data_IF_743874188030
#
_entry.id   IF_743874188030
#
_cell.length_a   1.000
_cell.length_b   1.000
_cell.length_c   1.000
_cell.angle_alpha   90.00
_cell.angle_beta   90.00
_cell.angle_gamma   90.00
#
_symmetry.space_group_name_H-M   'P 1'
#
loop_
_entity.id
_entity.type
_entity.pdbx_description
1 polymer ?
#
# COMPACT_ATOMS: atom_id res chain seq x y z
N UNK A 1 -54.70 -29.68 -3.58
CA UNK A 1 -53.70 -28.68 -2.98
C UNK A 1 -54.42 -28.02 -2.30
N UNK A 2 -54.47 -28.14 -0.95
CA UNK A 2 -55.40 -27.06 0.35
C UNK A 2 -54.48 -26.01 0.16
N UNK A 3 -54.76 -24.72 1.01
CA UNK A 3 -54.53 -23.48 1.18
C UNK A 3 -53.12 -23.42 2.54
N UNK A 4 -53.21 -24.63 3.04
CA UNK A 4 -52.37 -25.16 3.82
C UNK A 4 -50.52 -25.76 2.95
N UNK A 5 -51.02 -26.35 2.04
CA UNK A 5 -50.00 -26.51 1.14
C UNK A 5 -49.18 -25.13 0.30
N UNK A 6 -49.77 -24.85 -0.06
CA UNK A 6 -49.22 -23.34 -0.41
C UNK A 6 -48.47 -22.41 0.78
N UNK A 7 -49.42 -22.16 1.94
CA UNK A 7 -48.64 -21.58 2.64
C UNK A 7 -47.03 -21.68 2.60
N UNK A 8 -47.48 -23.54 3.42
CA UNK A 8 -45.94 -24.31 3.65
C UNK A 8 -45.17 -23.91 2.77
N UNK A 9 -45.19 -23.99 1.26
CA UNK A 9 -44.89 -23.85 -0.02
C UNK A 9 -43.87 -22.82 0.21
N UNK A 10 -45.04 -21.16 0.12
CA UNK A 10 -44.44 -20.21 0.45
C UNK A 10 -43.61 -19.68 1.51
N UNK A 11 -43.67 -20.49 2.40
CA UNK A 11 -42.83 -20.22 3.86
C UNK A 11 -41.05 -21.08 3.62
N UNK A 12 -41.37 -22.08 2.90
CA UNK A 12 -40.38 -22.83 2.81
C UNK A 12 -39.21 -21.72 1.45
N UNK A 13 -39.86 -21.07 0.66
CA UNK A 13 -39.24 -20.73 -0.95
C UNK A 13 -39.15 -18.97 0.08
N UNK A 14 -39.28 -18.36 1.12
CA UNK A 14 -38.47 -17.29 1.43
C UNK A 14 -37.41 -17.49 2.45
N UNK A 15 -37.80 -18.47 2.94
CA UNK A 15 -36.72 -18.97 4.26
C UNK A 15 -35.37 -19.54 3.27
N UNK A 16 -35.53 -20.15 1.91
CA UNK A 16 -34.25 -20.18 1.16
C UNK A 16 -33.41 -18.91 0.51
N UNK A 17 -34.81 -18.07 0.09
CA UNK A 17 -34.28 -16.97 -0.48
C UNK A 17 -33.21 -16.31 0.98
N UNK A 18 -33.99 -16.14 1.94
CA UNK A 18 -33.25 -15.39 3.27
C UNK A 18 -32.08 -15.84 3.20
N UNK A 19 -31.73 -17.16 3.38
CA UNK A 19 -30.16 -18.15 3.55
C UNK A 19 -29.55 -17.96 2.54
N UNK A 20 -30.26 -17.59 1.00
CA UNK A 20 -29.22 -17.75 -0.03
C UNK A 20 -28.70 -16.07 -0.02
N UNK A 21 -30.05 -15.20 0.51
CA UNK A 21 -29.43 -13.66 0.36
C UNK A 21 -28.22 -13.39 1.70
N UNK A 22 -28.31 -13.88 2.60
CA UNK A 22 -27.48 -14.30 3.48
C UNK A 22 -26.00 -14.76 3.04
N UNK A 23 -25.73 -16.07 2.79
CA UNK A 23 -24.99 -16.45 2.07
C UNK A 23 -24.06 -15.92 1.12
N UNK A 24 -25.08 -15.70 -0.13
CA UNK A 24 -24.20 -14.93 -1.19
C UNK A 24 -23.35 -13.26 -0.73
N UNK A 25 -25.16 -12.86 0.28
CA UNK A 25 -24.15 -11.48 0.94
C UNK A 25 -23.11 -11.34 1.43
N UNK A 26 -23.11 -12.16 2.22
CA UNK A 26 -21.86 -12.06 2.96
C UNK A 26 -20.70 -12.23 2.18
N UNK A 27 -20.64 -13.32 1.12
CA UNK A 27 -19.26 -13.47 0.11
C UNK A 27 -19.36 -12.58 -0.58
N UNK A 28 -20.46 -11.68 -1.42
CA UNK A 28 -20.16 -10.65 -2.05
C UNK A 28 -19.66 -9.26 -1.85
N UNK A 29 -19.90 -9.12 -0.23
CA UNK A 29 -19.62 -8.02 0.66
C UNK A 29 -18.11 -8.34 1.15
N UNK A 30 -17.44 -9.60 1.29
CA UNK A 30 -16.08 -9.62 1.32
C UNK A 30 -15.25 -9.64 0.18
N UNK A 31 -15.99 -9.78 -0.87
CA UNK A 31 -15.17 -9.65 -2.23
C UNK A 31 -15.07 -8.87 -2.88
N UNK A 32 -15.85 -7.85 -2.29
CA UNK A 32 -16.07 -6.34 -2.28
C UNK A 32 -15.02 -5.63 -2.12
N UNK A 33 -14.66 -5.98 -0.55
CA UNK A 33 -14.35 -5.33 0.33
C UNK A 33 -12.44 -6.04 0.09
N UNK A 34 -12.48 -7.26 -0.51
CA UNK A 34 -10.77 -7.75 -1.22
C UNK A 34 -10.79 -6.62 -2.28
N UNK A 35 -11.69 -6.32 -3.42
CA UNK A 35 -11.42 -5.70 -4.76
C UNK A 35 -11.05 -4.26 -4.24
N UNK A 36 -11.74 -3.74 -2.89
CA UNK A 36 -11.28 -2.71 -2.57
C UNK A 36 -9.88 -2.07 -1.65
N UNK A 37 -9.43 -3.28 -1.18
CA UNK A 37 -8.06 -3.44 -0.35
C UNK A 37 -7.05 -3.25 -1.83
N UNK A 38 -7.49 -4.14 -2.76
CA UNK A 38 -6.62 -4.69 -3.77
C UNK A 38 -5.97 -3.07 -4.65
N UNK A 39 -7.32 -2.34 -4.93
CA UNK A 39 -7.49 -0.92 -5.49
C UNK A 39 -6.08 0.12 -4.51
N UNK A 40 -6.46 -0.16 -3.07
CA UNK A 40 -5.59 0.73 -2.58
C UNK A 40 -4.49 0.16 -2.41
N UNK A 41 -4.02 -1.30 -2.87
CA UNK A 41 -2.77 -1.23 -2.59
C UNK A 41 -2.29 -1.10 -3.92
N UNK A 42 -2.44 -1.23 -5.26
CA UNK A 42 -2.23 -0.36 -6.62
C UNK A 42 -1.86 1.14 -6.50
N UNK A 43 -2.63 1.88 -5.61
CA UNK A 43 -2.33 3.33 -4.97
C UNK A 43 -0.90 3.24 -4.73
N UNK A 44 -0.41 2.75 -4.08
CA UNK A 44 0.08 2.72 -2.66
C UNK A 44 1.54 2.07 -3.25
N UNK A 45 1.77 1.06 -4.52
CA UNK A 45 2.54 0.27 -5.42
C UNK A 45 2.97 1.84 -6.05
N UNK A 46 2.55 2.53 -6.88
CA UNK A 46 2.62 3.93 -7.65
C UNK A 46 3.95 4.79 -6.58
N UNK A 47 3.27 5.13 -5.29
CA UNK A 47 3.92 5.40 -4.18
C UNK A 47 5.37 5.48 -3.96
N UNK A 48 5.30 3.57 -3.62
CA UNK A 48 6.79 3.30 -3.59
C UNK A 48 7.99 3.58 -4.30
N UNK A 49 6.91 3.38 -5.63
CA UNK A 49 7.98 3.65 -6.96
C UNK A 49 8.74 5.06 -7.09
N UNK A 50 7.75 6.06 -6.82
CA UNK A 50 7.71 7.31 -6.26
C UNK A 50 9.10 7.77 -5.71
N UNK A 51 8.74 6.89 -4.30
CA UNK A 51 9.88 7.05 -3.21
C UNK A 51 11.23 6.89 -3.72
N UNK A 52 10.83 5.74 -3.84
CA UNK A 52 12.29 5.01 -4.99
C UNK A 52 13.35 5.99 -5.90
N UNK A 53 12.05 6.67 -7.12
CA UNK A 53 13.06 7.61 -7.99
C UNK A 53 13.55 8.74 -7.21
N UNK A 54 12.82 9.19 -5.86
CA UNK A 54 13.82 10.25 -4.66
C UNK A 54 15.26 10.25 -4.30
N UNK A 55 15.11 8.36 -3.85
CA UNK A 55 15.59 8.03 -3.55
C UNK A 55 16.81 8.13 -4.27
N UNK A 56 16.75 7.69 -5.92
CA UNK A 56 17.55 7.43 -6.89
C UNK A 56 18.68 8.99 -7.06
N UNK A 57 17.21 10.01 -6.89
CA UNK A 57 17.81 11.31 -7.01
C UNK A 57 19.28 11.51 -6.19
N UNK A 58 18.57 11.54 -5.51
CA UNK A 58 19.39 11.71 -3.89
C UNK A 58 20.92 10.70 -3.91
N UNK A 59 20.62 9.42 -4.48
CA UNK A 59 21.64 9.21 -4.37
C UNK A 59 22.54 9.04 -5.85
N UNK A 60 22.13 10.08 -6.81
CA UNK A 60 22.62 10.63 -7.56
C UNK A 60 23.50 11.89 -7.15
N UNK A 61 22.90 12.58 -6.99
CA UNK A 61 23.69 14.23 -5.90
C UNK A 61 24.70 13.32 -5.31
N UNK A 62 24.46 12.99 -4.25
CA UNK A 62 25.55 12.28 -3.09
C UNK A 62 26.70 11.24 -3.79
N UNK A 63 26.32 11.16 -5.21
CA UNK A 63 27.54 10.35 -6.26
C UNK A 63 28.06 8.73 -5.57
N UNK A 64 27.77 8.11 -4.53
CA UNK A 64 27.97 7.12 -4.31
C UNK A 64 26.96 6.34 -2.81
N UNK A 65 26.85 5.10 -2.82
CA UNK A 65 26.49 4.53 -0.98
C UNK A 65 27.45 5.07 -0.23
N UNK A 66 28.41 5.55 -0.04
CA UNK A 66 29.28 5.64 0.61
C UNK A 66 28.83 7.29 1.24
N UNK A 67 28.39 8.15 0.75
CA UNK A 67 27.84 9.23 0.47
C UNK A 67 26.44 9.61 0.87
N UNK A 68 25.53 8.29 0.75
CA UNK A 68 24.04 8.43 1.18
C UNK A 68 24.43 7.60 2.49
N UNK A 69 25.02 6.68 3.15
CA UNK A 69 25.21 6.46 4.27
C UNK A 69 26.03 7.45 5.13
N UNK A 70 26.82 8.24 4.68
CA UNK A 70 27.31 9.28 5.42
C UNK A 70 26.63 10.08 5.95
N UNK A 71 25.13 10.19 4.76
CA UNK A 71 24.07 10.98 5.15
C UNK A 71 22.82 10.92 6.29
N UNK A 72 22.32 9.28 5.61
CA UNK A 72 21.43 8.63 6.32
C UNK A 72 22.19 8.19 7.70
N UNK A 73 23.71 7.20 8.22
CA UNK A 73 23.97 7.31 9.50
C UNK A 73 23.76 8.54 10.58
N UNK A 74 24.71 9.66 9.95
CA UNK A 74 24.48 10.76 10.22
C UNK A 74 22.87 11.31 10.93
N UNK A 75 21.93 11.24 10.68
CA UNK A 75 20.82 11.56 10.59
C UNK A 75 20.39 10.04 11.82
N UNK A 76 20.99 8.95 12.04
CA UNK A 76 20.85 8.04 12.69
C UNK A 76 19.34 7.21 12.11
N UNK A 77 19.44 7.21 10.64
CA UNK A 77 18.26 6.49 9.97
C UNK A 77 18.97 5.00 9.47
N UNK A 78 18.51 4.30 9.55
CA UNK A 78 19.14 2.71 8.46
C UNK A 78 17.91 2.27 7.75
N UNK A 79 18.53 2.71 6.73
CA UNK A 79 17.66 1.69 5.34
C UNK A 79 18.01 0.08 4.76
N UNK A 80 16.58 -0.70 5.30
CA UNK A 80 16.55 -2.42 5.37
C UNK A 80 17.02 -2.50 4.01
N UNK A 81 16.58 -2.18 3.16
CA UNK A 81 16.59 -2.52 1.23
C UNK A 81 17.94 -1.85 1.14
N UNK A 82 18.69 -2.13 0.54
CA UNK A 82 20.19 -2.27 0.34
C UNK A 82 20.25 -0.99 -0.89
N UNK A 83 19.35 -1.69 -2.04
CA UNK A 83 19.03 -0.97 -2.88
C UNK A 83 18.55 0.31 -2.86
N UNK A 84 18.18 0.58 -1.94
CA UNK A 84 17.86 2.25 -1.98
C UNK A 84 18.95 3.30 -1.36
N UNK A 85 20.18 2.76 -1.43
CA UNK A 85 21.52 3.22 -0.95
C UNK A 85 22.39 3.40 -2.09
N UNK A 86 21.75 2.40 -3.47
CA UNK A 86 22.75 1.80 -4.69
C UNK A 86 21.77 2.87 -5.88
N UNK A 87 20.69 3.07 -5.51
CA UNK A 87 19.37 2.59 -7.11
C UNK A 87 19.73 4.51 -7.50
N UNK A 88 20.01 4.80 -9.07
CA UNK A 88 20.43 6.08 -9.10
C UNK A 88 19.99 6.27 -10.50
N UNK A 89 18.73 5.00 -11.23
CA UNK A 89 17.93 5.82 -11.93
C UNK A 89 16.92 6.50 -11.84
N UNK A 90 16.63 7.50 -12.17
CA UNK A 90 15.30 8.61 -11.68
C UNK A 90 14.96 9.75 -12.82
N UNK A 91 13.83 10.00 -12.56
CA UNK A 91 13.26 11.36 -13.46
C UNK A 91 13.04 11.75 -11.99
N UNK A 92 13.12 13.62 -11.70
CA UNK A 92 12.66 13.82 -10.98
C UNK A 92 12.92 15.56 -11.34
N UNK A 93 11.62 16.08 -11.09
CA UNK A 93 11.50 17.28 -11.52
C UNK A 93 11.20 17.96 -9.68
N UNK A 94 12.39 19.64 -9.30
CA UNK A 94 12.25 20.05 -8.26
C UNK A 94 12.81 21.20 -7.98
N UNK A 95 12.02 22.03 -6.98
CA UNK A 95 12.52 23.28 -7.31
C UNK A 95 14.13 23.65 -7.49
N UNK A 96 14.41 24.89 -8.16
CA UNK A 96 15.96 25.35 -8.75
C UNK A 96 16.01 26.08 -6.83
N UNK A 97 17.03 25.54 -6.25
CA UNK A 97 17.35 26.32 -5.28
C UNK A 97 18.46 27.59 -6.01
N UNK A 98 18.47 28.55 -4.74
CA UNK A 98 19.65 29.81 -4.86
C UNK A 98 20.19 29.81 -4.04
N UNK A 99 21.66 29.58 -4.34
CA UNK A 99 22.91 30.45 -3.71
C UNK A 99 23.95 30.51 -4.02
N UNK A 100 24.82 31.66 -3.53
CA UNK A 100 25.98 32.16 -4.09
C UNK A 100 27.34 31.68 -4.16
N UNK A 101 27.03 30.23 -3.37
CA UNK A 101 28.64 29.46 -3.84
C UNK A 101 28.23 27.89 -4.09
N UNK A 102 28.88 27.14 -4.87
CA UNK A 102 28.43 25.82 -5.36
C UNK A 102 28.24 24.98 -4.69
N UNK A 103 29.10 25.33 -3.45
CA UNK A 103 28.63 24.14 -2.03
C UNK A 103 27.43 24.43 -1.08
N UNK A 104 27.50 25.68 -0.88
CA UNK A 104 25.72 26.07 -0.58
C UNK A 104 24.26 25.76 -1.73
N UNK A 105 25.25 26.06 -3.04
CA UNK A 105 23.74 25.43 -4.08
C UNK A 105 23.74 23.69 -3.62
N UNK A 106 24.54 23.01 -3.43
CA UNK A 106 24.90 21.67 -3.57
C UNK A 106 23.88 21.06 -2.19
N UNK A 107 24.62 22.06 -0.81
CA UNK A 107 23.49 21.54 0.31
C UNK A 107 21.95 21.93 0.25
N UNK A 108 21.71 22.92 -0.29
CA UNK A 108 20.70 23.11 -0.85
C UNK A 108 19.82 22.32 -2.05
N UNK A 109 20.34 21.65 -3.08
CA UNK A 109 19.88 21.06 -3.39
C UNK A 109 19.43 19.82 -3.60
N UNK A 110 19.82 19.22 -2.30
CA UNK A 110 19.98 17.78 -1.76
C UNK A 110 18.69 17.95 -0.28
N UNK A 111 18.60 19.55 0.08
CA UNK A 111 17.64 18.98 1.04
C UNK A 111 16.36 19.30 0.06
N UNK A 112 15.87 20.31 -0.98
CA UNK A 112 15.09 20.20 -1.88
C UNK A 112 14.73 18.57 -2.37
N UNK A 113 15.84 17.78 -2.60
CA UNK A 113 15.07 16.37 -2.73
C UNK A 113 14.69 15.81 -1.26
N UNK A 114 15.36 16.08 -0.23
CA UNK A 114 15.11 15.20 1.15
C UNK A 114 14.30 15.79 1.60
N UNK A 115 13.64 17.26 1.62
CA UNK A 115 12.54 17.56 2.48
C UNK A 115 11.10 17.21 2.06
N UNK A 116 11.02 16.67 0.29
CA UNK A 116 9.86 16.24 -0.51
C UNK A 116 9.80 14.45 -0.30
N UNK A 117 10.87 13.78 0.02
CA UNK A 117 11.25 12.68 -0.12
C UNK A 117 10.51 12.09 1.58
N UNK A 118 11.05 12.69 2.33
CA UNK A 118 10.72 12.34 3.83
C UNK A 118 9.40 12.77 3.83
N UNK A 119 8.23 13.69 3.09
CA UNK A 119 7.19 14.45 3.37
C UNK A 119 6.82 12.57 2.33
N UNK A 120 6.98 12.39 1.37
CA UNK A 120 6.31 11.67 0.90
C UNK A 120 6.48 10.20 1.36
N UNK A 121 7.38 9.60 2.60
CA UNK A 121 7.52 8.79 3.34
C UNK A 121 6.51 8.59 4.32
N UNK A 122 6.57 9.50 4.93
CA UNK A 122 5.28 10.00 5.85
C UNK A 122 4.01 9.81 5.28
N UNK A 123 3.60 10.74 4.24
CA UNK A 123 2.31 10.47 4.08
C UNK A 123 1.72 8.41 3.29
N UNK A 124 2.89 7.97 2.58
CA UNK A 124 3.15 6.76 2.51
C UNK A 124 2.82 6.02 3.76
N UNK A 125 3.63 6.49 4.74
CA UNK A 125 3.25 5.00 5.89
C UNK A 125 2.54 5.53 6.55
N UNK A 126 2.18 6.65 7.18
CA UNK A 126 1.05 7.47 7.98
C UNK A 126 -0.15 7.80 7.46
N UNK A 127 0.02 8.49 6.36
CA UNK A 127 -1.24 9.02 5.48
C UNK A 127 -1.26 10.67 6.19
N UNK A 128 -1.68 11.47 5.17
CA UNK A 128 -2.04 13.03 4.91
C UNK A 128 -3.26 13.32 5.66
N UNK A 129 -3.69 13.81 6.29
CA UNK A 129 -5.03 14.89 6.75
C UNK A 129 -5.83 15.07 5.47
N UNK A 130 -6.85 15.35 5.13
CA UNK A 130 -7.37 16.39 3.83
C UNK A 130 -8.84 16.15 5.16
N UNK A 131 -9.40 17.71 4.23
CA UNK A 131 -10.53 18.07 4.62
C UNK A 131 -11.44 16.68 3.46
N UNK A 132 -12.97 16.49 3.67
CA UNK A 132 -13.83 15.83 3.09
C UNK A 132 -14.40 17.06 2.39
N UNK A 133 -14.42 16.46 0.78
CA UNK A 133 -15.35 17.47 0.23
C UNK A 133 -16.55 17.86 0.00
N UNK A 134 -17.31 16.52 1.03
CA UNK A 134 -18.85 16.29 0.75
C UNK A 134 -19.36 16.87 2.15
N UNK A 135 -18.12 16.49 3.38
CA UNK A 135 -18.68 16.64 4.88
C UNK A 135 -17.71 17.58 5.14
N UNK A 136 -17.81 19.59 4.79
CA UNK A 136 -17.05 20.64 5.63
C UNK A 136 -16.74 20.27 6.87
N UNK A 137 -15.46 19.68 7.31
CA UNK A 137 -15.37 19.98 9.13
C UNK A 137 -15.01 18.52 9.59
N UNK A 138 -14.90 17.41 8.77
CA UNK A 138 -14.81 16.16 8.80
C UNK A 138 -12.96 15.76 8.19
N UNK A 139 -11.81 15.72 9.06
CA UNK A 139 -10.89 15.16 8.79
C UNK A 139 -10.89 13.94 8.26
N UNK A 140 -10.22 13.33 7.31
CA UNK A 140 -9.74 11.77 6.80
C UNK A 140 -8.76 11.96 6.87
N UNK A 141 -8.03 10.76 6.74
CA UNK A 141 -6.82 10.52 6.42
C UNK A 141 -6.31 9.63 5.25
N UNK A 142 -5.43 9.88 4.39
CA UNK A 142 -5.71 9.50 3.00
C UNK A 142 -4.78 8.15 3.09
N UNK A 143 -5.01 6.89 2.39
CA UNK A 143 -4.89 5.58 2.59
C UNK A 143 -3.24 5.64 2.66
N UNK A 144 -2.72 4.89 3.59
CA UNK A 144 -1.06 4.88 4.07
C UNK A 144 -0.75 3.52 4.68
N UNK A 145 0.43 2.56 4.62
CA UNK A 145 0.69 1.52 4.63
C UNK A 145 0.37 0.48 5.89
N UNK A 146 0.49 1.99 6.75
CA UNK A 146 -0.14 1.32 8.64
C UNK A 146 -1.10 0.98 8.32
N UNK A 147 -2.57 2.01 7.84
CA UNK A 147 -4.18 1.56 7.85
C UNK A 147 -3.98 -0.09 7.19
N UNK A 148 -3.42 -0.02 5.52
CA UNK A 148 -3.64 -1.21 5.11
C UNK A 148 -3.23 -2.36 5.40
N UNK A 149 -2.26 -2.18 6.52
CA UNK A 149 -2.02 -3.65 7.43
C UNK A 149 -2.89 -4.06 8.42
N UNK A 150 -3.57 -2.86 9.02
CA UNK A 150 -4.35 -3.38 9.56
C UNK A 150 -5.67 -3.47 9.09
N UNK A 151 -6.00 -3.30 7.82
CA UNK A 151 -7.19 -3.15 6.79
C UNK A 151 -6.85 -5.02 6.55
N UNK A 152 -6.14 -5.30 6.35
CA UNK A 152 -5.76 -6.63 5.81
C UNK A 152 -6.01 -7.65 6.93
N UNK A 153 -5.33 -7.61 8.31
CA UNK A 153 -5.82 -7.96 9.43
C UNK A 153 -7.52 -7.89 9.56
N UNK A 154 -8.53 -6.73 9.32
CA UNK A 154 -9.66 -6.87 9.78
C UNK A 154 -10.19 -7.99 8.44
N UNK A 155 -9.90 -7.87 7.55
CA UNK A 155 -10.51 -8.88 6.16
C UNK A 155 -9.87 -10.49 6.65
N UNK A 156 -8.92 -10.43 7.01
CA UNK A 156 -9.07 -11.70 7.54
C UNK A 156 -9.24 -12.14 8.72
N UNK A 157 -9.84 -11.79 9.90
CA UNK A 157 -11.06 -11.80 10.43
C UNK A 157 -12.54 -11.66 9.40
N UNK A 158 -12.54 -11.24 8.99
CA UNK A 158 -13.98 -11.45 8.57
C UNK A 158 -14.00 -12.70 7.38
N UNK A 159 -12.69 -13.00 6.89
CA UNK A 159 -12.60 -14.08 6.15
C UNK A 159 -12.92 -16.00 7.29
N UNK A 160 -12.00 -15.59 8.07
CA UNK A 160 -12.45 -16.04 8.73
C UNK A 160 -13.66 -16.42 10.05
N UNK A 161 -14.48 -15.13 9.99
CA UNK A 161 -15.83 -15.28 10.52
C UNK A 161 -16.64 -16.31 8.92
N UNK A 162 -16.66 -15.72 7.76
CA UNK A 162 -17.32 -16.02 6.84
C UNK A 162 -17.44 -17.46 6.47
N UNK A 163 -16.17 -18.03 6.43
CA UNK A 163 -15.41 -19.66 6.84
C UNK A 163 -16.26 -20.58 7.72
N UNK A 164 -16.17 -19.93 8.72
CA UNK A 164 -16.92 -20.70 9.60
C UNK A 164 -18.29 -20.76 9.68
N UNK A 165 -19.30 -19.28 9.35
CA UNK A 165 -20.71 -18.93 10.03
C UNK A 165 -21.02 -19.41 8.33
N UNK A 166 -20.76 -19.18 7.12
CA UNK A 166 -21.27 -19.34 5.76
C UNK A 166 -20.62 -20.89 5.23
N UNK A 167 -20.51 -21.98 5.70
CA UNK A 167 -20.48 -22.96 4.98
C UNK A 167 -21.22 -23.60 4.27
N UNK A 168 -20.37 -23.37 2.87
CA UNK A 168 -21.40 -24.20 1.77
C UNK A 168 -22.22 -25.32 2.01
N UNK A 169 -21.46 -26.48 2.65
CA UNK A 169 -22.38 -27.49 2.98
C UNK A 169 -23.65 -27.19 4.08
N UNK A 170 -23.75 -26.38 5.03
CA UNK A 170 -24.23 -26.21 5.81
C UNK A 170 -25.85 -25.46 5.07
N UNK A 171 -25.43 -24.35 4.43
CA UNK A 171 -26.27 -23.45 3.43
C UNK A 171 -27.01 -24.52 2.34
N UNK A 172 -26.69 -26.03 1.88
CA UNK A 172 -27.13 -26.68 0.99
C UNK A 172 -27.78 -27.96 1.66
N UNK A 173 -27.06 -28.25 3.19
CA UNK A 173 -28.08 -28.79 3.70
C UNK A 173 -29.66 -28.10 4.57
N UNK A 174 -29.49 -26.73 5.05
CA UNK A 174 -30.37 -25.98 4.97
C UNK A 174 -31.12 -26.42 4.21
N UNK A 175 -30.91 -26.08 2.29
CA UNK A 175 -31.77 -25.75 1.78
C UNK A 175 -32.54 -27.03 1.20
N UNK A 176 -31.60 -28.43 1.65
CA UNK A 176 -32.32 -29.59 1.05
C UNK A 176 -33.19 -30.08 2.34
N UNK A 177 -33.06 -29.62 3.83
CA UNK A 177 -33.87 -30.29 4.95
C UNK A 177 -35.37 -29.82 4.66
N UNK A 178 -35.23 -28.29 3.94
CA UNK A 178 -36.80 -27.84 3.32
C UNK A 178 -37.36 -28.54 2.24
N UNK A 179 -36.71 -29.24 1.34
CA UNK A 179 -37.54 -30.47 0.94
C UNK A 179 -37.07 -31.79 1.20
N UNK A 180 -38.38 -32.27 2.07
CA UNK A 180 -38.75 -32.97 3.14
C UNK A 180 -38.78 -34.22 1.89
N UNK A 181 -39.13 -34.11 0.46
CA UNK A 181 -39.34 -35.48 -0.52
C UNK A 181 -37.89 -36.26 -0.99
N UNK A 182 -37.00 -34.98 -1.15
CA UNK A 182 -35.50 -35.36 -1.89
C UNK A 182 -34.83 -35.98 -0.44
N UNK A 183 -34.86 -35.58 0.87
CA UNK A 183 -34.32 -35.89 1.95
C UNK A 183 -34.93 -37.36 2.07
N UNK A 184 -35.94 -37.81 2.26
CA UNK A 184 -36.73 -39.04 2.39
C UNK A 184 -35.71 -40.10 1.43
N UNK A 185 -35.99 -39.72 -0.06
CA UNK A 185 -35.30 -40.55 -1.03
C UNK A 185 -34.09 -40.68 -0.53
N UNK A 186 -32.98 -39.73 -0.38
CA UNK A 186 -31.39 -40.06 -0.14
C UNK A 186 -30.95 -40.82 0.86
N UNK A 187 -32.12 -40.87 1.96
CA UNK A 187 -31.85 -41.13 2.95
C UNK A 187 -32.28 -42.77 3.31
N UNK A 188 -33.13 -43.45 2.11
CA UNK A 188 -33.11 -45.02 1.82
C UNK A 188 -32.08 -45.48 0.61
N UNK A 189 -31.11 -44.31 -0.10
CA UNK A 189 -30.27 -44.73 -1.04
C UNK A 189 -28.86 -44.11 -0.72
N UNK A 190 -28.30 -43.79 0.56
CA UNK A 190 -27.50 -43.54 0.79
C UNK A 190 -26.53 -42.70 0.05
N UNK A 191 -26.78 -41.58 -0.12
CA UNK A 191 -26.49 -40.28 -0.81
C UNK A 191 -25.83 -39.25 -0.03
N UNK A 192 -25.29 -39.80 0.96
CA UNK A 192 -24.71 -38.55 2.19
C UNK A 192 -23.65 -37.67 2.24
N UNK A 193 -22.41 -38.17 1.35
CA UNK A 193 -20.95 -38.41 1.77
C UNK A 193 -20.37 -37.39 1.79
N UNK A 194 -20.56 -36.14 0.33
CA UNK A 194 -19.58 -35.59 0.19
C UNK A 194 -19.43 -33.62 0.62
N UNK A 195 -19.88 -33.53 1.95
CA UNK A 195 -20.31 -32.52 2.44
C UNK A 195 -18.42 -31.29 2.70
N UNK A 196 -17.47 -32.57 3.16
CA UNK A 196 -16.28 -31.91 3.73
C UNK A 196 -15.17 -31.18 2.54
N UNK A 197 -15.55 -31.98 1.49
CA UNK A 197 -14.47 -31.20 0.49
C UNK A 197 -15.09 -30.13 -0.14
N UNK A 198 -16.32 -29.77 0.28
CA UNK A 198 -16.86 -28.66 -0.45
C UNK A 198 -16.54 -27.43 0.22
N UNK A 199 -16.66 -27.56 1.45
CA UNK A 199 -16.03 -26.20 2.45
C UNK A 199 -14.94 -25.41 2.22
N UNK A 200 -14.07 -26.60 2.12
CA UNK A 200 -12.44 -26.34 2.24
C UNK A 200 -12.56 -25.77 0.68
N UNK A 201 -12.87 -26.24 -0.74
CA UNK A 201 -12.97 -26.27 -2.33
C UNK A 201 -13.02 -24.47 -2.06
N UNK A 202 -14.19 -24.21 -1.21
CA UNK A 202 -14.79 -22.69 -1.56
C UNK A 202 -14.31 -21.73 -0.21
N UNK A 203 -13.70 -22.19 0.81
CA UNK A 203 -13.16 -21.58 1.58
C UNK A 203 -12.19 -19.98 1.05
N UNK A 204 -12.89 -19.49 1.61
CA UNK A 204 -11.55 -17.75 1.50
C UNK A 204 -10.15 -17.93 2.02
N UNK A 205 -9.01 -17.76 1.48
CA UNK A 205 -7.82 -17.79 1.46
C UNK A 205 -7.15 -16.60 2.63
N UNK A 206 -6.98 -16.47 3.82
CA UNK A 206 -6.34 -15.56 4.31
C UNK A 206 -5.10 -14.83 3.86
N UNK A 207 -4.99 -13.68 3.60
CA UNK A 207 -4.58 -12.48 2.81
C UNK A 207 -3.04 -12.34 3.33
N UNK A 208 -1.85 -12.83 2.82
CA UNK A 208 -0.30 -12.01 3.79
C UNK A 208 -0.27 -10.62 3.06
N UNK A 209 0.13 -10.00 3.73
CA UNK A 209 0.10 -8.37 3.42
C UNK A 209 1.38 -8.21 2.97
N UNK A 210 2.28 -9.15 3.19
CA UNK A 210 3.67 -8.85 2.50
C UNK A 210 3.85 -9.45 1.09
N UNK A 211 2.86 -10.15 0.41
CA UNK A 211 2.72 -10.77 -0.85
C UNK A 211 2.28 -9.59 -1.37
N UNK A 212 1.28 -8.90 -0.89
CA UNK A 212 1.36 -7.71 -2.06
C UNK A 212 2.53 -6.43 -1.96
N UNK A 213 3.77 -6.86 -1.82
CA UNK A 213 4.88 -6.07 -2.24
C UNK A 213 5.01 -4.90 -1.59
N UNK A 214 4.06 -4.18 -1.03
CA UNK A 214 4.50 -2.71 -0.04
C UNK A 214 5.78 -2.51 1.07
N UNK A 215 7.01 -1.81 0.65
CA UNK A 215 8.15 -1.85 0.97
C UNK A 215 7.61 -1.00 2.30
N UNK A 216 8.19 -1.29 3.44
CA UNK A 216 7.87 -0.15 5.09
C UNK A 216 9.42 0.54 4.51
N UNK A 217 9.47 2.02 5.19
CA UNK A 217 9.97 3.08 4.89
C UNK A 217 10.49 3.35 6.06
N UNK A 218 11.62 3.64 6.58
CA UNK A 218 11.73 4.55 7.58
C UNK A 218 11.47 5.83 7.77
N UNK A 219 10.72 6.40 8.80
CA UNK A 219 10.74 7.31 8.81
C UNK A 219 12.04 8.67 9.11
N UNK A 220 12.02 9.84 7.81
CA UNK A 220 12.87 10.51 7.92
C UNK A 220 12.64 11.63 8.23
N UNK A 221 13.65 12.34 9.48
CA UNK A 221 13.44 13.41 10.63
C UNK A 221 13.57 14.92 9.51
N UNK A 222 12.70 15.74 10.11
CA UNK A 222 12.44 16.83 9.11
C UNK A 222 12.76 18.18 10.19
N UNK A 223 13.58 18.43 10.92
CA UNK A 223 13.95 19.24 11.65
C UNK A 223 14.99 19.93 11.51
N UNK A 224 15.02 21.40 12.30
CA UNK A 224 16.08 22.11 12.03
C UNK A 224 17.46 21.80 12.48
N UNK A 225 18.01 20.51 13.32
CA UNK A 225 19.18 19.92 13.43
C UNK A 225 19.45 18.97 12.74
N UNK A 226 18.75 18.14 11.93
CA UNK A 226 18.42 17.51 10.81
C UNK A 226 19.06 17.96 9.49
N UNK A 227 18.53 19.24 9.33
CA UNK A 227 19.23 19.81 8.29
C UNK A 227 20.59 20.53 8.26
N UNK A 228 20.99 21.22 9.67
CA UNK A 228 22.24 21.38 9.69
C UNK A 228 23.09 20.11 9.51
N UNK A 229 23.14 19.32 10.14
CA UNK A 229 23.71 17.59 9.62
C UNK A 229 23.89 17.18 8.26
N UNK A 230 23.09 17.68 7.44
CA UNK A 230 23.13 17.24 5.77
C UNK A 230 23.76 18.25 5.50
N UNK A 231 23.31 19.93 5.92
CA UNK A 231 24.74 20.69 5.61
C UNK A 231 26.18 20.28 5.70
N UNK A 232 26.29 19.95 6.89
CA UNK A 232 27.92 19.13 7.47
C UNK A 232 28.16 18.01 6.46
N UNK A 233 27.07 17.16 6.13
CA UNK A 233 27.37 16.03 5.63
C UNK A 233 27.66 16.21 3.98
N UNK A 234 27.02 17.36 3.22
CA UNK A 234 27.50 17.82 1.86
C UNK A 234 28.11 18.58 1.80
N UNK A 235 28.41 19.08 2.85
CA UNK A 235 30.27 19.99 3.31
C UNK A 235 31.29 18.63 2.91
N UNK A 236 31.12 17.58 3.44
CA UNK A 236 32.59 16.83 3.64
C UNK A 236 32.07 15.57 2.18
N UNK A 237 30.77 15.90 1.78
CA UNK A 237 31.22 15.20 0.52
C UNK A 237 31.53 16.20 -0.85
N UNK A 238 31.32 17.49 -0.70
CA UNK A 238 31.76 18.77 -1.36
C UNK A 238 33.57 18.56 -1.48
N UNK A 239 33.71 18.38 0.06
CA UNK A 239 35.41 18.69 -0.16
C UNK A 239 35.82 17.07 -0.84
N UNK A 240 35.35 16.31 -0.38
CA UNK A 240 36.22 15.08 -1.17
C UNK A 240 35.86 14.75 -2.56
N UNK A 241 34.80 14.86 -3.13
CA UNK A 241 34.66 14.68 -4.29
C UNK A 241 33.90 15.84 -5.03
N UNK A 242 34.84 16.96 -5.65
CA UNK A 242 33.97 18.29 -5.63
C UNK A 242 33.98 18.23 -7.08
N UNK A 243 34.66 17.70 -8.06
CA UNK A 243 34.20 17.20 -9.24
C UNK A 243 33.09 16.51 -9.81
N UNK A 244 32.79 15.68 -8.80
CA UNK A 244 31.35 14.73 -9.36
C UNK A 244 30.31 15.54 -9.24
N UNK A 245 30.48 16.60 -7.75
CA UNK A 245 29.08 17.55 -7.07
C UNK A 245 28.92 18.37 -8.35
N UNK A 246 30.10 18.98 -8.93
CA UNK A 246 30.24 20.45 -10.23
C UNK A 246 29.56 19.77 -11.20
N UNK A 247 29.85 18.19 -11.74
CA UNK A 247 29.51 17.78 -12.77
C UNK A 247 28.26 17.97 -12.77
N UNK A 248 27.88 17.16 -11.84
CA UNK A 248 25.99 17.37 -11.54
C UNK A 248 25.48 18.43 -11.42
N UNK A 249 25.71 19.12 -10.81
CA UNK A 249 25.47 20.46 -10.48
C UNK A 249 25.22 21.17 -11.99
N UNK A 250 25.91 21.09 -12.50
CA UNK A 250 25.84 21.03 -14.47
C UNK A 250 25.12 20.50 -15.22
N UNK A 251 24.97 19.21 -15.04
CA UNK A 251 23.78 18.77 -15.42
C UNK A 251 22.39 19.07 -15.07
N UNK A 252 22.03 19.13 -13.60
CA UNK A 252 21.06 19.57 -13.22
C UNK A 252 20.19 20.53 -13.43
N UNK A 253 21.18 21.82 -13.89
CA UNK A 253 20.78 23.07 -13.85
C UNK A 253 20.52 24.29 -15.23
N UNK A 254 20.19 23.96 -15.86
CA UNK A 254 20.14 24.14 -17.39
C UNK A 254 19.86 25.86 -16.87
N UNK A 255 20.68 26.45 -17.76
CA UNK A 255 21.02 28.14 -17.58
C UNK A 255 19.94 28.76 -18.26
N UNK A 256 19.02 27.96 -18.73
CA UNK A 256 17.51 28.77 -19.52
C UNK A 256 16.32 28.53 -18.54
N UNK A 257 16.22 27.52 -18.10
CA UNK A 257 14.87 27.35 -17.01
C UNK A 257 15.46 27.65 -15.21
N UNK A 258 14.84 28.94 -14.89
CA UNK A 258 14.96 29.72 -13.59
C UNK A 258 14.41 29.25 -12.92
N UNK A 259 13.45 28.19 -12.85
CA UNK A 259 12.01 27.94 -12.01
C UNK A 259 12.20 26.31 -11.75
N UNK A 260 12.94 25.18 -12.36
CA UNK A 260 12.62 23.53 -11.68
C UNK A 260 13.90 22.79 -12.92
N UNK A 261 14.39 22.72 -11.44
CA UNK A 261 15.91 21.48 -11.64
C UNK A 261 15.30 20.12 -12.37
N UNK A 262 15.62 19.61 -13.74
CA UNK A 262 15.47 18.05 -14.11
C UNK A 262 16.76 17.22 -14.04
N UNK A 263 16.45 16.24 -12.98
CA UNK A 263 17.48 15.56 -12.82
C UNK A 263 17.05 13.90 -12.98
N UNK A 264 17.36 13.83 -14.51
CA UNK A 264 17.04 12.15 -15.66
C UNK A 264 17.76 11.89 -15.55
N UNK A 265 18.17 10.42 -15.18
CA UNK A 265 19.22 9.29 -15.13
C UNK A 265 18.41 8.38 -15.50
N UNK A 266 18.46 7.76 -17.12
CA UNK A 266 17.98 6.66 -17.61
C UNK A 266 19.22 5.33 -17.14
N UNK A 267 18.21 4.12 -16.89
CA UNK A 267 19.29 2.61 -16.74
C UNK A 267 20.13 2.44 -17.57
N UNK A 268 21.05 2.19 -17.51
CA UNK A 268 21.99 1.52 -18.19
C UNK A 268 21.77 -0.01 -18.54
#
# INVERSE_FOLDING_TARGET
MGLLDEWGDALVEEGLREAADTFFGARTALDEEIAFFESQVARLKTQAEDIRSWFAGLNCLLGSESGTRLVFDSLGVTLDDPALYTHQVCSLQFRRPRSFTRKGLFAKTVWEIYEPLARMIESYMHGTPYSDSLHPGRVMITVNHDHLRKFCDEINTRIASVNESNRPSESLAFAKRMDQTQMFKESVTGGGGQAWTLDRDLAYVPMVFEDFGLPAFPDLPLDSKSRAVLEECCAKIFSTRRDHVDAILDEVFDPQDKTVCVLDRSGQ
#
